data_IF_939726162730
#
_entry.id   IF_939726162730
#
_cell.length_a   1.000
_cell.length_b   1.000
_cell.length_c   1.000
_cell.angle_alpha   90.00
_cell.angle_beta   90.00
_cell.angle_gamma   90.00
#
_symmetry.space_group_name_H-M   'P 1'
#
loop_
_entity.id
_entity.type
_entity.pdbx_description
1 polymer ?
#
# COMPACT_ATOMS: atom_id res chain seq x y z
N UNK A 1 -12.81 -10.57 -68.25
CA UNK A 1 -11.39 -10.22 -67.85
C UNK A 1 -11.74 -10.47 -65.82
N UNK A 2 -11.34 -11.61 -65.60
CA UNK A 2 -11.42 -12.19 -64.47
C UNK A 2 -9.88 -12.34 -63.94
N UNK A 3 -9.71 -11.68 -62.82
CA UNK A 3 -8.57 -11.33 -62.06
C UNK A 3 -8.36 -12.91 -61.28
N UNK A 4 -7.51 -13.81 -61.27
CA UNK A 4 -6.73 -14.90 -60.73
C UNK A 4 -6.45 -14.19 -59.69
N UNK A 5 -7.34 -14.51 -58.56
CA UNK A 5 -6.20 -13.82 -56.86
C UNK A 5 -5.16 -15.20 -56.54
N UNK A 6 -3.79 -14.84 -56.55
CA UNK A 6 -3.01 -16.24 -56.35
C UNK A 6 -3.15 -16.50 -54.73
N UNK A 7 -3.75 -17.66 -55.02
CA UNK A 7 -3.80 -18.83 -53.50
C UNK A 7 -2.40 -18.79 -52.63
N UNK A 8 -1.44 -18.29 -53.51
CA UNK A 8 0.15 -19.29 -52.44
C UNK A 8 0.11 -17.37 -51.68
N UNK A 9 -0.35 -16.48 -51.74
CA UNK A 9 0.01 -15.44 -50.86
C UNK A 9 -0.50 -15.82 -49.84
N UNK A 10 -1.22 -16.52 -49.62
CA UNK A 10 -2.29 -16.69 -47.64
C UNK A 10 -1.46 -17.80 -47.33
N UNK A 11 -0.70 -18.81 -48.30
CA UNK A 11 -0.20 -19.80 -47.22
C UNK A 11 0.81 -19.05 -47.00
N UNK A 12 1.85 -17.85 -47.13
CA UNK A 12 2.85 -17.65 -46.51
C UNK A 12 2.90 -17.06 -45.05
N UNK A 13 1.53 -16.71 -44.71
CA UNK A 13 1.64 -15.93 -43.33
C UNK A 13 1.49 -17.42 -42.47
N UNK A 14 1.22 -17.93 -43.24
CA UNK A 14 0.31 -19.34 -41.76
C UNK A 14 2.24 -20.30 -41.15
N UNK A 15 3.42 -20.24 -42.05
CA UNK A 15 4.35 -20.75 -41.89
C UNK A 15 5.58 -19.29 -41.15
N UNK A 16 5.15 -18.56 -40.97
CA UNK A 16 6.62 -18.24 -39.95
C UNK A 16 6.11 -18.80 -38.76
N UNK A 17 6.62 -19.62 -38.24
CA UNK A 17 6.95 -20.45 -37.25
C UNK A 17 7.97 -19.68 -36.54
N UNK A 18 7.60 -18.68 -35.43
CA UNK A 18 8.26 -17.74 -34.63
C UNK A 18 9.30 -18.46 -33.30
N UNK A 19 10.39 -18.26 -34.25
CA UNK A 19 11.28 -19.58 -32.65
C UNK A 19 11.19 -18.76 -31.64
N UNK A 20 11.00 -17.12 -31.30
CA UNK A 20 11.03 -16.32 -30.41
C UNK A 20 9.90 -16.98 -29.17
N UNK A 21 8.96 -17.06 -29.78
CA UNK A 21 7.40 -17.09 -28.57
C UNK A 21 8.10 -18.71 -27.76
N UNK A 22 8.55 -19.68 -28.41
CA UNK A 22 9.00 -20.83 -27.75
C UNK A 22 10.27 -20.59 -26.56
N UNK A 23 11.17 -19.63 -27.22
CA UNK A 23 12.63 -19.23 -26.74
C UNK A 23 12.30 -18.04 -25.37
N UNK A 24 10.48 -17.29 -25.45
CA UNK A 24 10.76 -16.31 -24.31
C UNK A 24 9.57 -17.28 -23.17
N UNK A 25 8.92 -17.76 -24.01
CA UNK A 25 8.66 -19.13 -22.99
C UNK A 25 9.66 -19.93 -22.17
N UNK A 26 10.06 -20.31 -22.60
CA UNK A 26 11.43 -20.91 -21.84
C UNK A 26 12.00 -20.12 -20.75
N UNK A 27 12.53 -18.88 -21.60
CA UNK A 27 13.31 -18.05 -20.30
C UNK A 27 11.95 -17.60 -18.93
N UNK A 28 10.97 -17.46 -19.65
CA UNK A 28 9.94 -16.89 -18.52
C UNK A 28 9.92 -18.20 -17.44
N UNK A 29 9.75 -19.40 -17.92
CA UNK A 29 9.92 -20.56 -17.13
C UNK A 29 11.30 -20.60 -16.08
N UNK A 30 12.45 -20.29 -16.57
CA UNK A 30 13.84 -20.59 -15.73
C UNK A 30 13.74 -19.51 -14.81
N UNK A 31 13.07 -17.62 -15.68
CA UNK A 31 13.09 -16.73 -14.19
C UNK A 31 12.24 -17.06 -13.27
N UNK A 32 10.89 -18.11 -13.50
CA UNK A 32 9.70 -18.66 -12.31
C UNK A 32 10.83 -19.42 -11.47
N UNK A 33 11.49 -20.26 -11.99
CA UNK A 33 12.23 -21.05 -11.16
C UNK A 33 13.41 -20.54 -10.01
N UNK A 34 13.91 -19.84 -10.47
CA UNK A 34 15.21 -18.84 -9.86
C UNK A 34 14.03 -17.84 -8.92
N UNK A 35 12.76 -17.46 -9.56
CA UNK A 35 12.61 -16.37 -8.50
C UNK A 35 12.10 -17.07 -7.69
N UNK A 36 11.42 -18.65 -7.04
CA UNK A 36 10.74 -19.44 -6.34
C UNK A 36 11.97 -19.55 -5.87
N UNK A 37 13.31 -20.08 -6.33
CA UNK A 37 14.50 -20.76 -5.20
C UNK A 37 14.54 -19.42 -4.11
N UNK A 38 14.73 -18.37 -4.79
CA UNK A 38 15.01 -17.37 -3.76
C UNK A 38 14.01 -16.46 -2.80
N UNK A 39 12.53 -16.71 -3.38
CA UNK A 39 11.72 -16.66 -2.13
C UNK A 39 11.82 -18.01 -1.22
N UNK A 40 12.17 -19.28 -1.73
CA UNK A 40 12.68 -19.75 -0.49
C UNK A 40 13.85 -20.05 0.65
N UNK A 41 15.04 -19.02 -0.02
CA UNK A 41 15.72 -18.82 0.77
C UNK A 41 15.23 -17.71 1.64
N UNK A 42 14.98 -16.67 1.42
CA UNK A 42 14.05 -15.71 1.92
C UNK A 42 13.30 -16.00 3.37
N UNK A 43 12.66 -17.45 3.06
CA UNK A 43 11.65 -17.93 3.91
C UNK A 43 12.53 -19.07 4.97
N UNK A 44 13.31 -19.47 4.74
CA UNK A 44 14.64 -20.25 5.49
C UNK A 44 15.39 -19.41 6.25
N UNK A 45 15.71 -18.40 5.90
CA UNK A 45 15.87 -17.51 7.19
C UNK A 45 15.23 -16.76 7.89
N UNK A 46 13.95 -17.32 8.12
CA UNK A 46 12.83 -16.88 8.48
C UNK A 46 12.64 -17.70 9.84
N UNK A 47 12.56 -17.13 11.12
CA UNK A 47 12.26 -18.33 12.39
C UNK A 47 11.07 -18.95 12.22
N UNK A 48 10.45 -19.83 12.60
CA UNK A 48 9.88 -20.78 12.80
C UNK A 48 8.06 -19.86 12.64
N UNK A 49 8.09 -19.32 13.78
CA UNK A 49 6.69 -18.81 13.85
C UNK A 49 6.66 -16.70 12.89
N UNK A 50 7.75 -17.05 12.17
CA UNK A 50 7.39 -15.61 11.21
C UNK A 50 7.60 -16.62 9.70
N UNK A 51 7.05 -17.86 9.78
CA UNK A 51 7.22 -18.57 8.24
C UNK A 51 6.13 -18.40 7.93
N UNK A 52 4.75 -18.48 8.71
CA UNK A 52 3.19 -18.79 8.53
C UNK A 52 3.25 -17.70 7.67
N UNK A 53 3.63 -16.33 8.22
CA UNK A 53 3.63 -15.35 7.12
C UNK A 53 4.00 -15.10 5.91
N UNK A 54 5.25 -15.75 5.45
CA UNK A 54 5.76 -15.98 4.20
C UNK A 54 5.45 -16.92 3.53
N UNK A 55 4.63 -17.81 3.95
CA UNK A 55 4.01 -19.03 3.26
C UNK A 55 2.12 -18.88 3.28
N UNK A 56 1.83 -17.61 3.26
CA UNK A 56 0.73 -17.07 3.52
C UNK A 56 -0.17 -16.49 1.76
N UNK A 57 -1.04 -17.81 1.25
CA UNK A 57 -1.22 -17.83 0.24
C UNK A 57 -2.57 -16.75 -0.21
N UNK A 58 -3.26 -16.22 1.18
CA UNK A 58 -4.45 -15.51 1.03
C UNK A 58 -5.18 -16.01 1.91
N UNK A 59 -6.45 -15.07 2.62
CA UNK A 59 -7.69 -14.90 3.49
C UNK A 59 -6.48 -14.56 4.44
N UNK A 60 -7.85 -14.33 5.60
CA UNK A 60 -7.45 -13.58 7.04
C UNK A 60 -6.30 -14.69 8.20
N UNK A 61 -4.83 -13.70 8.08
CA UNK A 61 -3.95 -14.64 8.79
C UNK A 61 -3.52 -13.42 9.83
N UNK A 62 -3.85 -14.07 11.35
CA UNK A 62 -3.54 -13.32 12.62
C UNK A 62 -1.84 -14.01 12.88
N UNK A 63 -0.31 -13.34 13.31
CA UNK A 63 0.57 -13.66 14.12
C UNK A 63 0.72 -13.28 15.12
N UNK A 64 1.07 -13.65 16.20
CA UNK A 64 1.07 -13.28 17.44
C UNK A 64 2.75 -13.05 17.77
N UNK A 65 2.80 -11.54 18.27
CA UNK A 65 4.51 -11.70 18.67
C UNK A 65 4.66 -10.74 19.71
N UNK A 66 6.06 -11.09 20.51
CA UNK A 66 6.03 -10.75 21.36
C UNK A 66 7.10 -9.48 21.05
N UNK A 67 7.38 -8.16 21.70
CA UNK A 67 8.14 -7.25 21.60
C UNK A 67 9.58 -8.06 21.11
N UNK A 68 10.09 -7.01 19.92
CA UNK A 68 11.57 -7.99 19.62
C UNK A 68 11.75 -8.81 19.01
N UNK A 69 10.36 -9.87 18.72
CA UNK A 69 10.40 -10.92 17.94
C UNK A 69 11.04 -10.81 16.36
N UNK A 70 11.38 -9.54 16.01
CA UNK A 70 11.79 -9.26 14.70
C UNK A 70 10.27 -9.42 13.35
N UNK A 71 9.24 -8.79 13.75
CA UNK A 71 7.93 -8.94 13.45
C UNK A 71 8.11 -8.00 12.01
N UNK A 72 8.85 -6.44 12.25
CA UNK A 72 9.06 -6.03 10.94
C UNK A 72 9.92 -6.78 9.98
N UNK A 73 10.73 -7.11 10.66
CA UNK A 73 11.52 -7.78 9.65
C UNK A 73 10.95 -9.05 8.83
N UNK A 74 10.21 -9.69 9.49
CA UNK A 74 9.60 -11.22 8.88
C UNK A 74 8.76 -10.27 8.17
N UNK A 75 7.77 -9.57 8.42
CA UNK A 75 6.74 -8.77 7.38
C UNK A 75 7.43 -8.51 6.39
N UNK A 76 8.72 -7.61 6.29
CA UNK A 76 9.23 -7.29 4.94
C UNK A 76 9.62 -8.31 4.45
N UNK A 77 10.11 -9.48 4.74
CA UNK A 77 10.47 -11.09 4.00
C UNK A 77 8.87 -11.30 3.42
N UNK A 78 7.72 -12.00 4.33
CA UNK A 78 7.05 -12.31 3.77
C UNK A 78 5.93 -11.32 2.46
N UNK A 79 6.06 -9.67 2.69
CA UNK A 79 5.71 -8.63 1.28
C UNK A 79 6.52 -9.20 0.30
N UNK A 80 7.76 -9.24 0.31
CA UNK A 80 8.99 -9.20 -0.71
C UNK A 80 8.19 -10.90 -1.63
N UNK A 81 8.08 -12.02 -0.72
CA UNK A 81 7.51 -12.90 -0.94
C UNK A 81 5.95 -13.08 -2.06
N UNK A 82 5.26 -12.28 -0.89
CA UNK A 82 4.18 -11.97 -1.61
C UNK A 82 3.65 -11.40 -2.74
N UNK A 83 4.80 -10.48 -2.57
CA UNK A 83 4.98 -9.56 -4.31
C UNK A 83 5.02 -10.49 -5.27
N UNK A 84 6.54 -10.75 -5.30
CA UNK A 84 7.13 -12.30 -5.93
C UNK A 84 6.13 -13.16 -6.89
N UNK A 85 5.71 -13.88 -5.77
CA UNK A 85 4.44 -14.49 -6.08
C UNK A 85 3.13 -14.56 -7.01
N UNK A 86 2.64 -13.25 -6.46
CA UNK A 86 1.22 -12.66 -6.91
C UNK A 86 1.19 -11.84 -8.11
N UNK A 87 2.91 -11.66 -8.48
CA UNK A 87 2.95 -10.52 -9.82
C UNK A 87 3.02 -9.32 -9.56
N UNK A 88 2.99 -8.74 -8.05
CA UNK A 88 2.12 -7.63 -7.81
C UNK A 88 3.18 -6.33 -8.64
N UNK A 89 2.64 -5.35 -9.22
CA UNK A 89 2.63 -3.96 -9.76
C UNK A 89 2.12 -2.96 -9.46
N UNK A 90 2.39 -1.70 -9.88
CA UNK A 90 1.67 -0.45 -9.62
C UNK A 90 0.23 -0.39 -9.44
N UNK A 91 -0.38 -1.39 -10.72
CA UNK A 91 -2.02 -1.68 -10.57
C UNK A 91 -2.56 -1.97 -9.67
N UNK A 92 -1.45 -3.16 -8.77
CA UNK A 92 -1.90 -4.34 -7.90
C UNK A 92 -1.49 -4.35 -7.26
N UNK A 93 -1.01 -3.71 -5.96
CA UNK A 93 -0.39 -3.43 -4.68
C UNK A 93 -0.87 -3.68 -3.77
N UNK A 94 0.33 -4.28 -3.20
CA UNK A 94 0.75 -4.51 -1.72
C UNK A 94 0.30 -3.42 -0.94
N UNK A 95 -0.91 -3.41 -0.02
CA UNK A 95 -1.07 -1.75 1.26
C UNK A 95 -0.51 -3.11 2.30
N UNK A 96 0.29 -2.09 2.79
CA UNK A 96 1.26 -2.02 4.23
C UNK A 96 1.05 -0.62 5.15
N UNK A 97 -0.04 -1.42 6.59
CA UNK A 97 -0.53 0.02 7.41
C UNK A 97 0.05 -0.45 8.73
N UNK A 98 0.78 0.61 9.15
CA UNK A 98 1.27 0.59 10.50
C UNK A 98 0.67 1.67 11.28
N UNK A 99 0.71 2.02 12.62
CA UNK A 99 0.83 3.04 13.58
C UNK A 99 1.93 4.77 13.42
N UNK A 100 2.68 4.24 13.45
CA UNK A 100 3.63 4.98 13.67
C UNK A 100 4.41 5.56 11.96
N UNK A 101 4.98 7.14 11.90
CA UNK A 101 5.29 7.38 10.70
C UNK A 101 7.37 6.81 10.47
N UNK A 102 7.72 6.52 11.57
CA UNK A 102 8.52 5.81 11.73
C UNK A 102 8.93 4.24 11.78
N UNK A 103 7.57 3.39 12.30
CA UNK A 103 7.92 2.10 11.49
C UNK A 103 7.32 1.92 10.19
N UNK A 104 6.62 2.83 9.33
CA UNK A 104 6.71 2.67 7.62
C UNK A 104 7.10 2.79 7.29
N UNK A 105 8.34 3.69 7.37
CA UNK A 105 9.58 4.29 6.59
C UNK A 105 10.41 3.25 6.91
N UNK A 106 11.00 2.29 8.27
CA UNK A 106 11.72 1.44 8.59
C UNK A 106 11.13 0.28 7.51
N UNK A 107 9.57 -0.19 7.64
CA UNK A 107 9.01 -1.58 7.02
C UNK A 107 9.24 -0.89 5.90
N UNK A 108 9.21 -0.07 5.30
CA UNK A 108 9.08 0.04 3.63
C UNK A 108 10.88 0.10 3.18
N UNK A 109 12.04 0.60 3.80
CA UNK A 109 12.82 0.43 3.73
C UNK A 109 13.26 -0.76 3.71
N UNK A 110 12.92 -2.31 4.86
CA UNK A 110 13.49 -3.01 5.26
C UNK A 110 12.37 -3.94 3.76
N UNK A 111 11.30 -3.72 3.08
CA UNK A 111 10.78 -4.37 1.78
C UNK A 111 11.71 -4.19 0.16
N UNK A 112 12.03 -3.12 0.80
CA UNK A 112 13.12 -2.54 -0.88
C UNK A 112 14.13 -3.38 -1.02
N UNK A 113 14.50 -3.18 0.33
CA UNK A 113 16.36 -4.36 0.62
C UNK A 113 15.86 -5.39 -0.11
N UNK A 114 14.73 -6.29 0.68
CA UNK A 114 14.60 -7.85 0.11
C UNK A 114 13.84 -7.78 -1.41
N UNK A 115 13.55 -6.90 -2.21
CA UNK A 115 13.27 -7.27 -3.29
C UNK A 115 14.33 -6.61 -4.13
N UNK A 116 15.35 -6.07 -3.55
CA UNK A 116 16.79 -5.99 -4.00
C UNK A 116 16.95 -7.09 -3.94
N UNK A 117 17.26 -8.22 -3.10
CA UNK A 117 17.51 -9.27 -3.13
C UNK A 117 16.95 -9.92 -4.06
N UNK A 118 15.71 -10.19 -4.30
CA UNK A 118 15.17 -10.44 -5.70
C UNK A 118 15.06 -10.52 -6.87
N UNK A 119 15.82 -9.00 -7.00
CA UNK A 119 15.92 -8.66 -8.71
C UNK A 119 14.99 -8.26 -8.99
N UNK A 120 13.97 -7.68 -8.14
CA UNK A 120 12.60 -7.15 -8.85
C UNK A 120 12.62 -5.51 -8.36
N UNK A 121 11.43 -5.14 -9.29
CA UNK A 121 11.11 -3.85 -9.26
C UNK A 121 10.88 -3.26 -7.87
N UNK A 122 10.96 -2.05 -7.68
CA UNK A 122 10.63 -1.80 -6.10
C UNK A 122 9.54 -1.06 -6.06
N UNK A 123 8.28 -1.34 -7.05
CA UNK A 123 7.21 -0.57 -6.92
C UNK A 123 6.58 -1.99 -6.73
N UNK A 124 4.79 -1.83 -6.77
CA UNK A 124 3.97 -3.14 -6.11
C UNK A 124 3.66 -3.04 -4.56
N UNK A 125 4.29 -2.73 -4.10
CA UNK A 125 3.90 -2.19 -2.75
C UNK A 125 3.50 -0.48 -2.19
N UNK A 126 2.81 -0.36 -1.22
CA UNK A 126 2.61 0.59 -0.45
C UNK A 126 2.69 0.79 0.98
N UNK A 127 3.58 1.70 1.71
CA UNK A 127 3.14 1.40 3.23
C UNK A 127 2.65 3.02 3.76
N UNK A 128 1.76 2.72 4.47
CA UNK A 128 0.92 3.87 5.00
C UNK A 128 0.99 3.53 6.93
N UNK A 129 0.83 4.60 7.55
CA UNK A 129 0.06 5.28 8.33
C UNK A 129 -1.47 4.32 7.93
N UNK A 130 -2.16 4.49 9.35
CA UNK A 130 -3.59 4.13 8.91
C UNK A 130 -4.33 5.52 8.68
N UNK A 131 -3.75 6.94 9.47
CA UNK A 131 -4.62 8.30 8.88
C UNK A 131 -3.66 8.52 7.10
N UNK A 132 -2.41 8.00 7.39
CA UNK A 132 -1.74 8.10 6.03
C UNK A 132 -2.57 7.56 4.66
N UNK A 133 -3.44 6.38 5.09
CA UNK A 133 -3.85 5.55 4.16
C UNK A 133 -5.55 5.97 3.94
N UNK A 134 -6.05 6.57 5.15
CA UNK A 134 -7.16 7.16 5.02
C UNK A 134 -7.23 8.42 4.14
N UNK A 135 -5.99 9.36 4.03
CA UNK A 135 -5.93 10.33 3.76
C UNK A 135 -5.48 10.26 2.11
N UNK A 136 -5.24 8.89 1.88
CA UNK A 136 -4.61 8.72 0.64
C UNK A 136 -6.01 8.29 -0.13
N UNK A 137 -6.79 7.70 0.17
CA UNK A 137 -8.69 7.18 -0.17
C UNK A 137 -9.29 8.17 -0.28
N UNK A 138 -9.36 9.31 1.03
CA UNK A 138 -10.14 10.60 0.21
C UNK A 138 -9.36 11.29 -0.52
N UNK A 139 -8.10 11.61 -0.65
CA UNK A 139 -7.82 12.15 -2.02
C UNK A 139 -7.85 12.04 -3.38
N UNK A 140 -8.00 10.16 -3.37
CA UNK A 140 -8.44 9.62 -4.22
C UNK A 140 -9.74 9.86 -5.09
N UNK A 141 -10.89 10.31 -4.03
CA UNK A 141 -12.44 10.72 -4.48
C UNK A 141 -12.42 11.97 -3.45
N UNK A 142 -12.31 12.73 -4.19
CA UNK A 142 -12.21 14.38 -3.58
C UNK A 142 -13.88 14.74 -3.70
N UNK A 143 -14.83 14.02 -4.41
CA UNK A 143 -16.17 14.29 -4.74
C UNK A 143 -16.53 13.44 -3.24
N UNK A 144 -16.68 12.03 -3.26
CA UNK A 144 -16.89 11.78 -2.08
C UNK A 144 -16.81 12.27 -0.50
N UNK A 145 -14.96 12.50 -0.43
CA UNK A 145 -14.79 12.91 0.65
C UNK A 145 -14.50 14.57 0.84
N UNK A 146 -15.42 15.32 -0.20
CA UNK A 146 -15.44 16.50 0.53
C UNK A 146 -14.22 17.86 0.47
N UNK A 147 -13.26 16.98 0.53
CA UNK A 147 -11.90 17.54 0.71
C UNK A 147 -11.25 17.50 -0.70
N UNK A 148 -11.20 19.40 -0.91
CA UNK A 148 -10.33 19.75 -1.82
C UNK A 148 -8.62 20.16 -1.13
N UNK A 149 -7.59 19.92 -1.11
CA UNK A 149 -6.52 20.28 -0.96
C UNK A 149 -5.65 21.80 -1.72
N UNK A 150 -6.62 22.48 -2.83
CA UNK A 150 -6.79 23.72 -3.20
C UNK A 150 -7.06 24.77 -2.08
N UNK A 151 -8.08 24.30 -1.16
CA UNK A 151 -8.35 25.05 0.03
C UNK A 151 -8.62 24.37 1.12
N UNK A 152 -8.35 23.25 1.19
CA UNK A 152 -7.61 22.40 2.79
C UNK A 152 -6.48 22.14 2.97
N UNK A 153 -5.96 22.83 4.10
CA UNK A 153 -4.62 22.57 4.71
C UNK A 153 -4.64 21.85 5.97
N UNK A 154 -3.84 21.19 6.11
CA UNK A 154 -4.11 19.97 7.00
C UNK A 154 -3.82 21.07 8.43
N UNK A 155 -4.05 21.67 9.03
CA UNK A 155 -4.02 22.95 10.02
C UNK A 155 -3.01 21.85 11.08
N UNK A 156 -2.46 22.56 11.50
CA UNK A 156 -1.41 21.83 12.55
C UNK A 156 -1.71 22.06 13.83
N UNK A 157 -1.55 20.91 15.20
CA UNK A 157 -2.40 21.58 16.69
C UNK A 157 -2.23 22.94 17.33
N UNK A 158 -1.21 23.21 16.93
CA UNK A 158 -0.83 24.70 17.83
C UNK A 158 -1.96 25.50 16.57
N UNK A 159 -2.00 25.55 15.44
CA UNK A 159 -3.13 26.67 14.60
C UNK A 159 -4.52 26.19 15.09
N UNK A 160 -4.81 24.74 15.34
CA UNK A 160 -5.63 24.33 15.40
C UNK A 160 -6.23 24.97 17.12
N UNK A 161 -5.62 25.12 17.81
CA UNK A 161 -5.53 25.98 19.44
C UNK A 161 -5.93 27.16 19.20
N UNK A 162 -5.34 27.77 18.23
CA UNK A 162 -5.42 29.12 17.88
C UNK A 162 -6.64 29.55 17.31
N UNK A 163 -7.40 28.56 16.23
CA UNK A 163 -8.47 28.64 15.64
C UNK A 163 -9.55 28.13 16.77
N UNK A 164 -9.94 27.22 17.56
CA UNK A 164 -10.73 26.98 18.55
C UNK A 164 -10.65 28.55 19.35
N UNK A 165 -9.73 28.79 20.15
CA UNK A 165 -9.64 30.13 20.73
C UNK A 165 -10.44 31.15 20.05
N UNK A 166 -10.08 31.48 18.61
CA UNK A 166 -10.59 32.42 18.13
C UNK A 166 -12.09 32.64 17.92
N UNK A 167 -12.43 31.28 17.50
CA UNK A 167 -13.89 30.93 17.46
C UNK A 167 -14.76 31.39 19.00
N UNK A 168 -13.96 30.97 20.16
CA UNK A 168 -14.59 30.64 21.00
C UNK A 168 -14.78 31.98 21.46
N UNK A 169 -13.42 33.22 21.39
CA UNK A 169 -13.69 34.57 21.36
C UNK A 169 -14.84 35.11 20.73
N UNK A 170 -14.81 34.88 19.66
CA UNK A 170 -15.99 35.40 18.48
C UNK A 170 -17.25 34.99 18.91
N UNK A 171 -17.49 33.84 19.21
CA UNK A 171 -18.92 33.45 19.85
C UNK A 171 -19.21 34.15 21.21
N UNK A 172 -18.14 34.45 22.19
CA UNK A 172 -18.45 35.14 23.35
C UNK A 172 -18.81 36.78 22.74
N UNK A 173 -18.07 37.44 22.38
CA UNK A 173 -18.77 38.61 21.92
C UNK A 173 -19.95 38.55 21.07
N UNK A 174 -20.25 37.59 20.32
CA UNK A 174 -22.01 37.81 20.01
C UNK A 174 -22.77 37.43 20.72
N UNK A 175 -21.84 36.69 21.60
CA UNK A 175 -23.00 35.49 22.59
C UNK A 175 -23.14 35.98 24.00
N UNK A 176 -22.97 37.74 24.45
CA UNK A 176 -22.86 37.97 26.26
C UNK A 176 -23.65 37.32 27.15
N UNK A 177 -25.31 37.46 26.91
CA UNK A 177 -25.89 36.89 27.38
C UNK A 177 -26.27 35.34 27.61
N UNK A 178 -26.00 34.68 26.64
CA UNK A 178 -25.76 33.09 26.83
C UNK A 178 -24.23 32.47 27.65
N UNK A 179 -23.20 33.52 27.33
CA UNK A 179 -22.05 33.30 27.68
C UNK A 179 -22.33 33.31 29.38
N UNK A 180 -22.79 34.42 29.46
CA UNK A 180 -23.03 34.88 31.04
C UNK A 180 -23.96 33.89 31.53
N UNK A 181 -25.30 33.50 31.58
CA UNK A 181 -25.41 32.40 31.98
C UNK A 181 -25.10 30.60 32.42
N UNK A 182 -23.68 30.40 30.97
CA UNK A 182 -22.70 29.68 31.11
C UNK A 182 -22.26 29.79 32.61
N UNK A 183 -21.77 30.89 32.36
CA UNK A 183 -21.08 31.26 33.58
C UNK A 183 -21.64 31.65 35.35
N UNK A 184 -22.64 31.52 35.32
CA UNK A 184 -23.85 31.10 36.42
C UNK A 184 -23.86 30.50 36.41
N UNK A 185 -23.71 29.44 35.55
CA UNK A 185 -23.87 27.64 35.77
C UNK A 185 -25.25 27.48 35.65
N UNK A 186 -25.71 26.31 35.72
CA UNK A 186 -26.95 25.61 36.25
C UNK A 186 -26.22 25.51 37.62
N UNK A 187 -27.11 25.38 38.83
CA UNK A 187 -26.53 24.41 40.04
C UNK A 187 -26.96 23.25 39.67
N UNK A 188 -26.19 22.32 39.53
CA UNK A 188 -26.75 21.05 39.48
C UNK A 188 -26.76 20.98 41.54
N UNK A 189 -27.88 20.46 41.67
CA UNK A 189 -28.47 19.78 42.87
C UNK A 189 -29.21 20.72 43.16
N UNK A 190 -30.10 20.94 43.31
CA UNK A 190 -31.07 21.02 44.95
C UNK A 190 -32.03 19.57 45.30
#
# INVERSE_FOLDING_TARGET
MTDEFDSDFMRSIAAIDRPEAASALSNSAAAAVLREQACDQIRKALRAGQQDMADWKGGPLAVSAVPGAGKSTGMAAASAIAIARNGLHNRRQLIVVTFTRSAAANIKAKIRERLAELSLSQGGFAVHTLHGLALNIAMRHPDLSGLNLENSTLVTPTQSHRLIRTCVELWIAENPRRYQVLLEGQQFDR
#
